data_IF_745027240518
#
_entry.id   IF_745027240518
#
_cell.length_a   1.000
_cell.length_b   1.000
_cell.length_c   1.000
_cell.angle_alpha   90.00
_cell.angle_beta   90.00
_cell.angle_gamma   90.00
#
_symmetry.space_group_name_H-M   'P 1'
#
loop_
_entity.id
_entity.type
_entity.pdbx_description
1 polymer ?
#
# COMPACT_ATOMS: atom_id res chain seq x y z
N UNK A 1 -22.95 -43.90 -1.85
CA UNK A 1 -22.66 -42.45 -2.14
C UNK A 1 -21.42 -41.60 -3.03
N UNK A 2 -21.93 -41.00 -4.20
CA UNK A 2 -20.65 -40.31 -4.79
C UNK A 2 -20.83 -38.71 -4.50
N UNK A 3 -19.92 -38.35 -3.37
CA UNK A 3 -19.56 -36.90 -3.36
C UNK A 3 -18.92 -36.56 -4.27
N UNK A 4 -20.00 -35.53 -5.15
CA UNK A 4 -19.02 -34.83 -6.36
C UNK A 4 -18.29 -33.58 -5.15
N UNK A 5 -16.91 -33.64 -5.50
CA UNK A 5 -16.20 -32.37 -5.38
C UNK A 5 -16.25 -31.84 -6.29
N UNK A 6 -16.63 -30.28 -6.62
CA UNK A 6 -16.69 -29.53 -7.16
C UNK A 6 -15.41 -28.86 -7.07
N UNK A 7 -14.68 -28.62 -7.49
CA UNK A 7 -13.17 -28.17 -8.15
C UNK A 7 -13.94 -26.52 -8.13
N UNK A 8 -12.80 -26.00 -7.36
CA UNK A 8 -13.24 -23.93 -6.89
C UNK A 8 -12.96 -23.36 -8.24
N UNK A 9 -13.95 -23.03 -9.14
CA UNK A 9 -13.77 -22.30 -10.24
C UNK A 9 -12.71 -21.54 -10.48
N UNK A 10 -12.33 -20.27 -9.56
CA UNK A 10 -11.70 -19.64 -9.23
C UNK A 10 -10.37 -19.62 -8.10
N UNK A 11 -8.74 -19.49 -8.69
CA UNK A 11 -7.82 -19.84 -7.66
C UNK A 11 -7.93 -18.36 -6.42
N UNK A 12 -7.10 -18.36 -5.55
CA UNK A 12 -7.08 -17.32 -4.69
C UNK A 12 -6.52 -16.32 -5.55
N UNK A 13 -5.57 -16.78 -6.33
CA UNK A 13 -5.34 -15.26 -7.01
C UNK A 13 -6.08 -14.60 -8.04
N UNK A 14 -7.04 -15.56 -8.47
CA UNK A 14 -7.65 -14.96 -9.77
C UNK A 14 -8.93 -14.35 -8.40
N UNK A 15 -9.50 -14.46 -7.38
CA UNK A 15 -10.34 -13.73 -6.58
C UNK A 15 -9.31 -12.30 -5.78
N UNK A 16 -7.98 -12.11 -5.88
CA UNK A 16 -7.36 -11.32 -5.76
C UNK A 16 -7.29 -10.22 -6.72
N UNK A 17 -7.33 -10.64 -8.42
CA UNK A 17 -7.57 -9.70 -9.04
C UNK A 17 -8.75 -9.30 -9.48
N UNK A 18 -9.97 -9.98 -8.97
CA UNK A 18 -10.99 -9.32 -8.86
C UNK A 18 -11.39 -8.06 -7.81
N UNK A 19 -10.50 -8.25 -6.92
CA UNK A 19 -10.89 -7.45 -5.80
C UNK A 19 -10.87 -5.57 -6.57
N UNK A 20 -11.75 -5.26 -6.01
CA UNK A 20 -12.11 -3.30 -6.35
C UNK A 20 -11.07 -2.71 -6.08
N UNK A 21 -10.50 -1.83 -6.80
CA UNK A 21 -9.29 -0.52 -6.40
C UNK A 21 -9.65 -0.27 -5.25
N UNK A 22 -9.16 0.02 -4.30
CA UNK A 22 -8.95 0.54 -2.87
C UNK A 22 -8.70 2.12 -3.51
N UNK A 23 -9.61 3.36 -2.68
CA UNK A 23 -9.73 4.43 -2.71
C UNK A 23 -7.94 5.07 -2.90
N UNK A 24 -7.45 4.03 -2.51
CA UNK A 24 -5.75 4.71 -2.00
C UNK A 24 -5.31 4.45 -3.35
N UNK A 25 -5.37 2.99 -3.71
CA UNK A 25 -4.67 2.65 -4.81
C UNK A 25 -4.91 3.26 -6.05
N UNK A 26 -6.38 4.17 -5.95
CA UNK A 26 -6.68 4.80 -6.73
C UNK A 26 -6.23 6.30 -7.34
N UNK A 27 -5.84 6.48 -5.55
CA UNK A 27 -5.39 8.06 -5.85
C UNK A 27 -3.72 7.58 -5.71
N UNK A 28 -3.20 6.63 -5.59
CA UNK A 28 -1.39 6.43 -5.78
C UNK A 28 -1.31 5.98 -6.95
N UNK A 29 -2.32 5.49 -7.93
CA UNK A 29 -2.05 5.02 -9.21
C UNK A 29 -1.88 6.45 -10.06
N UNK A 30 -3.10 7.47 -9.78
CA UNK A 30 -3.05 8.80 -10.41
C UNK A 30 -2.03 9.35 -10.04
N UNK A 31 -1.28 9.91 -8.71
CA UNK A 31 -0.52 11.05 -8.47
C UNK A 31 1.12 10.33 -8.51
N UNK A 32 1.78 11.00 -9.46
CA UNK A 32 3.60 10.88 -9.39
C UNK A 32 3.60 11.91 -8.39
N UNK A 33 4.36 11.17 -7.28
CA UNK A 33 5.45 11.51 -6.41
C UNK A 33 6.75 11.77 -6.48
N UNK A 34 7.35 11.50 -7.65
CA UNK A 34 9.15 11.85 -7.53
C UNK A 34 9.34 12.77 -7.79
N UNK A 35 8.22 14.09 -8.06
CA UNK A 35 9.08 15.46 -8.15
C UNK A 35 8.86 15.88 -6.29
N UNK A 36 7.43 15.33 -5.29
CA UNK A 36 7.41 15.53 -4.06
C UNK A 36 9.09 15.03 -3.52
N UNK A 37 9.18 13.99 -3.92
CA UNK A 37 10.16 12.86 -3.26
C UNK A 37 11.31 13.85 -3.56
N UNK A 38 11.63 14.79 -4.58
CA UNK A 38 13.34 15.05 -4.97
C UNK A 38 13.20 16.66 -3.76
N UNK A 39 12.18 17.12 -2.94
CA UNK A 39 11.98 18.10 -1.85
C UNK A 39 12.83 17.59 -0.93
N UNK A 40 12.39 16.03 -0.38
CA UNK A 40 13.11 15.00 1.29
C UNK A 40 14.01 14.77 0.94
N UNK A 41 14.99 15.52 1.43
CA UNK A 41 16.05 14.96 1.90
C UNK A 41 16.44 13.77 1.93
N UNK A 42 17.19 12.36 1.72
CA UNK A 42 16.93 11.17 2.13
C UNK A 42 18.30 11.25 3.16
N UNK A 43 18.11 12.33 4.02
CA UNK A 43 19.51 12.07 5.39
C UNK A 43 18.55 11.50 6.09
N UNK A 44 19.65 10.21 6.41
CA UNK A 44 18.80 9.52 7.53
C UNK A 44 20.20 8.84 8.66
N UNK A 45 20.25 8.89 9.86
CA UNK A 45 21.02 9.06 10.56
C UNK A 45 20.82 7.39 11.14
N UNK A 46 20.16 6.34 10.39
CA UNK A 46 19.91 5.06 10.72
C UNK A 46 19.94 3.98 9.48
N UNK A 47 20.02 4.69 8.65
CA UNK A 47 20.50 3.68 7.33
C UNK A 47 21.85 4.78 6.35
N UNK A 48 22.76 3.58 5.98
CA UNK A 48 23.87 4.34 5.68
C UNK A 48 23.86 4.62 4.18
N UNK A 49 22.38 4.50 3.15
CA UNK A 49 22.42 5.10 1.90
C UNK A 49 20.86 5.87 2.05
N UNK A 50 20.60 6.30 3.23
CA UNK A 50 19.43 7.29 3.26
C UNK A 50 18.14 6.67 3.53
N UNK A 51 17.05 7.10 3.05
CA UNK A 51 15.84 6.69 2.94
C UNK A 51 15.22 6.80 1.57
N UNK A 52 14.43 6.20 0.97
CA UNK A 52 13.45 6.44 0.14
C UNK A 52 12.11 7.32 0.50
N UNK A 53 12.03 8.38 0.27
CA UNK A 53 11.00 9.30 0.15
C UNK A 53 9.56 8.72 -0.12
N UNK A 54 9.54 8.02 -1.45
CA UNK A 54 8.33 7.99 -1.87
C UNK A 54 7.22 6.68 -0.86
N UNK A 55 7.78 5.91 -0.37
CA UNK A 55 7.08 5.40 0.52
C UNK A 55 6.54 5.86 1.63
N UNK A 56 7.18 6.87 1.99
CA UNK A 56 7.09 7.62 3.46
C UNK A 56 5.95 8.55 3.12
N UNK A 57 6.15 8.92 2.19
CA UNK A 57 4.73 9.71 1.41
C UNK A 57 3.67 9.09 1.44
N UNK A 58 3.59 8.07 0.67
CA UNK A 58 2.57 7.29 0.74
C UNK A 58 1.77 6.36 1.97
N UNK A 59 2.62 6.33 3.12
CA UNK A 59 2.76 6.22 3.95
C UNK A 59 1.52 7.48 4.95
N UNK A 60 2.04 8.29 4.80
CA UNK A 60 1.51 9.55 5.42
C UNK A 60 0.39 10.16 4.70
N UNK A 61 0.25 10.72 3.61
CA UNK A 61 -1.22 10.56 2.88
C UNK A 61 -2.26 9.05 3.53
N UNK A 62 -1.88 8.25 3.05
CA UNK A 62 -2.90 6.90 3.83
C UNK A 62 -3.25 7.35 5.19
N UNK A 63 -2.37 7.55 6.04
CA UNK A 63 -2.57 7.96 7.57
C UNK A 63 -3.89 9.04 7.80
N UNK A 64 -3.30 10.36 6.24
CA UNK A 64 -4.55 11.62 6.21
C UNK A 64 -5.82 11.08 6.18
N UNK A 65 -5.53 10.24 4.97
CA UNK A 65 -7.12 10.04 3.94
C UNK A 65 -7.94 8.84 4.98
N UNK A 66 -7.23 7.96 5.97
CA UNK A 66 -8.06 7.03 6.55
C UNK A 66 -7.85 7.61 7.69
N UNK A 67 -7.53 8.87 8.31
CA UNK A 67 -7.84 9.36 9.48
C UNK A 67 -7.28 8.63 10.86
N UNK A 68 -5.89 7.85 10.25
CA UNK A 68 -5.14 7.06 11.61
C UNK A 68 -4.46 7.89 12.44
N UNK A 69 -4.67 7.46 13.95
CA UNK A 69 -4.93 8.87 14.91
C UNK A 69 -3.16 9.01 15.11
N UNK A 70 -2.28 7.70 14.99
CA UNK A 70 -1.22 7.30 15.25
C UNK A 70 -0.28 6.72 14.18
N UNK A 71 1.19 6.91 14.41
CA UNK A 71 1.70 5.90 13.07
C UNK A 71 2.52 4.82 13.86
N UNK A 72 2.13 4.30 15.04
CA UNK A 72 2.03 3.09 15.49
C UNK A 72 0.92 2.43 15.15
N UNK A 73 -0.30 2.78 14.29
CA UNK A 73 -1.54 2.10 14.35
C UNK A 73 -1.56 1.88 13.03
N UNK A 74 -0.47 2.84 11.78
CA UNK A 74 -0.39 1.98 10.83
C UNK A 74 0.51 0.81 10.13
N UNK A 75 1.53 0.18 11.73
CA UNK A 75 1.80 -0.94 11.35
C UNK A 75 1.09 -2.14 11.98
N UNK A 76 -0.17 -1.92 12.30
CA UNK A 76 -0.86 -2.93 13.15
C UNK A 76 -2.28 -3.25 12.03
N UNK A 77 -2.33 -2.87 10.89
CA UNK A 77 -2.87 -2.24 9.83
C UNK A 77 -3.13 -3.80 8.72
#
# INVERSE_FOLDING_TARGET
>A
MKYIRQELLLSFEDLMELQPETKLELIFKNINFSELAKNIAPKSNRDPNGYNPIPIIRVLLAQQIKKIPTKVNLVRN
#
